data_IF_098061587925
#
_entry.id   IF_098061587925
#
_cell.length_a   1.000
_cell.length_b   1.000
_cell.length_c   1.000
_cell.angle_alpha   90.00
_cell.angle_beta   90.00
_cell.angle_gamma   90.00
#
_symmetry.space_group_name_H-M   'P 1'
#
loop_
_entity.id
_entity.type
_entity.pdbx_description
1 polymer ?
#
# COMPACT_ATOMS: atom_id res chain seq x y z
N UNK A 1 0.84 -18.05 1.18
CA UNK A 1 0.27 -19.52 1.49
C UNK A 1 0.74 -20.43 2.60
N UNK A 2 0.03 -21.27 3.18
CA UNK A 2 1.00 -21.93 4.32
C UNK A 2 2.48 -22.01 4.15
N UNK A 3 2.94 -22.70 3.10
CA UNK A 3 4.28 -22.53 2.54
C UNK A 3 4.93 -21.39 2.89
N UNK A 4 4.15 -20.40 2.80
CA UNK A 4 5.19 -18.87 3.44
C UNK A 4 5.35 -18.52 4.74
N UNK A 5 4.98 -19.26 5.76
CA UNK A 5 4.70 -19.12 7.23
C UNK A 5 5.66 -20.61 7.98
N UNK A 6 6.33 -19.79 8.83
CA UNK A 6 7.02 -20.66 9.79
C UNK A 6 6.65 -20.17 11.36
N UNK A 7 5.60 -20.85 11.54
CA UNK A 7 5.07 -20.33 13.38
C UNK A 7 5.61 -21.30 14.35
N UNK A 8 5.75 -19.96 15.48
CA UNK A 8 6.30 -20.45 16.88
C UNK A 8 5.42 -21.00 17.37
N UNK A 9 3.89 -20.14 16.81
CA UNK A 9 2.76 -20.35 18.14
C UNK A 9 1.48 -19.54 17.42
N UNK A 10 0.79 -20.44 16.97
CA UNK A 10 -0.49 -19.82 16.65
C UNK A 10 -1.61 -20.94 16.44
N UNK A 11 -3.09 -20.54 16.34
CA UNK A 11 -3.79 -21.79 16.41
C UNK A 11 -4.81 -21.80 15.04
N UNK A 12 -4.15 -20.96 13.91
CA UNK A 12 -3.97 -20.95 12.50
C UNK A 12 -3.12 -21.57 11.29
N UNK A 13 -1.99 -21.66 11.90
CA UNK A 13 -0.63 -22.72 11.09
C UNK A 13 -0.26 -23.50 12.02
N UNK A 14 0.68 -24.41 11.31
CA UNK A 14 1.25 -25.42 12.35
C UNK A 14 2.67 -25.44 12.88
N UNK A 15 2.71 -25.48 14.22
CA UNK A 15 3.65 -25.02 14.65
C UNK A 15 5.13 -25.38 14.86
N UNK A 16 6.20 -24.78 14.10
CA UNK A 16 7.25 -25.39 14.50
C UNK A 16 7.85 -25.72 16.35
N UNK A 17 8.52 -27.00 16.47
CA UNK A 17 8.60 -26.97 18.01
C UNK A 17 9.58 -25.56 18.01
N UNK A 18 8.97 -25.55 19.96
CA UNK A 18 9.96 -24.66 20.50
C UNK A 18 10.29 -25.67 21.92
N UNK A 19 11.75 -24.78 22.14
CA UNK A 19 12.24 -25.82 23.55
C UNK A 19 11.17 -25.62 24.84
N UNK A 20 11.09 -23.91 25.16
CA UNK A 20 10.44 -23.02 26.13
C UNK A 20 9.90 -21.80 25.56
N UNK A 21 8.71 -21.77 26.58
CA UNK A 21 8.38 -20.13 26.26
C UNK A 21 9.23 -19.33 27.33
N UNK A 22 9.21 -19.60 28.05
CA UNK A 22 10.24 -19.20 29.47
C UNK A 22 11.60 -19.78 30.03
N UNK A 23 12.17 -19.22 29.57
CA UNK A 23 13.62 -19.81 29.35
C UNK A 23 13.92 -19.39 30.98
N UNK A 24 15.31 -20.58 31.63
CA UNK A 24 15.78 -20.46 33.20
C UNK A 24 16.46 -19.21 33.19
N UNK A 25 16.72 -18.55 32.40
CA UNK A 25 17.65 -17.16 32.54
C UNK A 25 16.36 -15.83 32.20
N UNK A 26 15.47 -15.92 31.64
CA UNK A 26 14.12 -15.18 32.00
C UNK A 26 13.96 -14.45 33.45
N UNK A 27 13.77 -13.48 33.45
CA UNK A 27 13.54 -12.76 34.62
C UNK A 27 13.14 -13.45 35.90
N UNK A 28 13.28 -13.92 37.13
CA UNK A 28 12.97 -14.60 37.76
C UNK A 28 11.35 -14.24 38.36
N UNK A 29 11.21 -12.77 38.29
CA UNK A 29 9.74 -12.08 38.59
C UNK A 29 8.68 -12.47 37.45
N UNK A 30 9.33 -12.77 36.37
CA UNK A 30 7.66 -13.04 35.07
C UNK A 30 7.56 -14.45 35.00
N UNK A 31 6.22 -14.31 35.51
CA UNK A 31 5.03 -15.67 35.29
C UNK A 31 4.54 -15.85 33.86
N UNK A 32 4.73 -17.01 33.30
CA UNK A 32 4.10 -17.22 32.22
C UNK A 32 2.78 -18.57 32.68
N UNK A 33 2.02 -18.00 31.89
CA UNK A 33 0.45 -18.96 31.87
C UNK A 33 0.23 -19.02 30.09
N UNK A 34 -0.07 -19.84 30.19
CA UNK A 34 -1.26 -20.71 28.89
C UNK A 34 -2.51 -20.60 29.23
N UNK A 35 -3.07 -19.80 28.60
CA UNK A 35 -4.74 -19.05 29.01
C UNK A 35 -5.42 -19.50 27.54
N UNK A 36 -6.50 -19.90 27.40
CA UNK A 36 -7.41 -19.91 26.91
C UNK A 36 -8.32 -18.07 26.54
N UNK A 37 -8.84 -17.68 25.28
CA UNK A 37 -9.21 -16.45 25.46
C UNK A 37 -10.69 -16.77 23.70
N UNK A 38 -12.06 -17.04 24.47
CA UNK A 38 -12.63 -17.96 23.59
C UNK A 38 -12.08 -19.29 22.76
N UNK A 39 -11.92 -19.69 21.40
CA UNK A 39 -11.18 -20.43 21.06
C UNK A 39 -9.72 -20.03 20.55
N UNK A 40 -8.82 -19.20 21.06
CA UNK A 40 -7.71 -18.90 20.80
C UNK A 40 -6.76 -19.55 22.08
N UNK A 41 -6.02 -19.83 22.13
CA UNK A 41 -4.46 -20.19 22.88
C UNK A 41 -4.14 -19.05 23.04
N UNK A 42 -3.38 -18.78 24.56
CA UNK A 42 -2.91 -17.36 24.26
C UNK A 42 -1.99 -17.11 25.66
N UNK A 43 -0.20 -16.93 25.31
CA UNK A 43 0.60 -16.90 26.39
C UNK A 43 0.39 -15.53 26.93
N UNK A 44 0.19 -15.59 28.59
CA UNK A 44 0.28 -14.24 29.34
C UNK A 44 1.25 -14.53 30.16
N UNK A 45 1.85 -13.66 29.78
CA UNK A 45 3.33 -12.92 30.40
C UNK A 45 2.83 -11.85 31.88
N UNK A 46 3.08 -12.17 32.94
CA UNK A 46 3.23 -11.26 34.52
C UNK A 46 4.40 -10.94 34.98
N UNK A 47 4.54 -9.59 35.43
CA UNK A 47 5.59 -9.02 35.79
C UNK A 47 6.78 -8.75 35.04
N UNK A 48 6.31 -8.65 33.44
CA UNK A 48 7.41 -8.82 32.16
C UNK A 48 8.73 -7.91 32.79
N UNK A 49 9.72 -7.94 32.56
CA UNK A 49 10.83 -7.70 32.57
C UNK A 49 11.27 -7.83 31.41
N UNK A 50 12.10 -9.00 31.18
CA UNK A 50 12.20 -9.41 29.82
C UNK A 50 11.95 -11.33 29.91
N UNK A 51 11.20 -11.85 29.08
CA UNK A 51 11.17 -13.53 28.96
C UNK A 51 11.79 -14.04 27.90
N UNK A 52 13.17 -14.73 27.73
CA UNK A 52 13.62 -15.89 27.14
C UNK A 52 12.19 -16.74 26.74
N UNK A 53 12.44 -17.10 25.24
CA UNK A 53 11.71 -17.85 24.60
C UNK A 53 13.07 -18.97 23.51
N UNK A 54 13.31 -20.26 23.47
CA UNK A 54 14.34 -20.92 22.84
C UNK A 54 13.48 -22.21 22.08
N UNK A 55 14.31 -22.19 21.19
CA UNK A 55 14.12 -22.82 19.89
C UNK A 55 15.31 -23.73 19.18
N UNK A 56 16.00 -24.37 20.30
CA UNK A 56 17.62 -24.47 20.19
C UNK A 56 17.87 -25.54 19.22
N UNK A 57 17.06 -26.60 19.66
CA UNK A 57 16.77 -27.81 19.42
C UNK A 57 16.50 -27.97 17.69
N UNK A 58 15.12 -27.39 17.89
CA UNK A 58 15.26 -27.22 16.08
C UNK A 58 15.01 -25.44 15.71
N UNK A 59 16.18 -25.07 15.15
CA UNK A 59 16.73 -23.69 14.87
C UNK A 59 15.74 -23.27 13.55
N UNK A 60 15.33 -22.61 13.34
CA UNK A 60 14.54 -22.45 12.06
C UNK A 60 15.28 -21.39 11.42
N UNK A 61 15.29 -21.28 10.21
CA UNK A 61 16.08 -20.73 8.99
C UNK A 61 14.95 -20.00 8.21
N UNK A 62 14.56 -18.61 8.62
CA UNK A 62 14.19 -17.53 8.08
C UNK A 62 14.73 -16.57 7.19
N UNK A 63 16.01 -17.02 6.88
CA UNK A 63 16.61 -16.48 5.88
C UNK A 63 15.68 -16.01 4.17
N UNK A 64 14.55 -16.55 3.93
CA UNK A 64 13.79 -16.64 3.10
C UNK A 64 12.08 -15.92 3.34
N UNK A 65 12.24 -15.20 4.49
CA UNK A 65 11.16 -14.54 4.96
C UNK A 65 11.78 -13.20 5.20
N UNK A 66 10.77 -12.51 5.10
CA UNK A 66 10.89 -11.00 4.97
C UNK A 66 10.04 -10.42 6.35
N UNK A 67 9.12 -11.10 7.00
CA UNK A 67 8.42 -10.44 8.23
C UNK A 67 8.39 -11.46 9.28
N UNK A 68 8.72 -10.47 10.50
CA UNK A 68 8.02 -11.26 11.70
C UNK A 68 7.16 -10.60 12.30
N UNK A 69 5.72 -11.65 13.13
CA UNK A 69 4.47 -11.14 13.13
C UNK A 69 4.28 -11.62 14.50
N UNK A 70 3.46 -10.79 15.59
CA UNK A 70 3.50 -10.95 17.12
C UNK A 70 1.65 -9.99 17.13
N UNK A 71 0.76 -10.44 17.49
CA UNK A 71 -0.26 -10.35 18.44
C UNK A 71 -0.14 -9.59 19.68
N UNK A 72 -0.19 -8.66 19.98
CA UNK A 72 0.68 -8.03 21.53
C UNK A 72 -0.96 -7.49 22.31
N UNK A 73 -1.39 -7.89 23.34
CA UNK A 73 -2.13 -7.21 24.03
C UNK A 73 -1.99 -6.90 25.50
N UNK A 74 -1.90 -5.93 26.12
CA UNK A 74 -1.49 -5.05 27.47
C UNK A 74 -2.56 -4.57 27.65
N UNK A 75 -2.97 -4.27 28.91
CA UNK A 75 -3.89 -3.41 29.85
C UNK A 75 -2.80 -2.15 30.07
N UNK A 76 -1.54 -2.67 29.83
CA UNK A 76 -0.48 -1.25 30.54
C UNK A 76 -0.64 -0.41 29.97
N UNK A 77 -0.06 1.02 30.11
CA UNK A 77 -0.11 2.14 29.82
C UNK A 77 0.73 1.89 28.83
N UNK A 78 1.26 2.83 27.59
CA UNK A 78 2.00 2.55 26.30
C UNK A 78 2.79 3.66 25.75
N UNK A 79 1.78 5.16 26.40
CA UNK A 79 2.46 6.14 26.05
C UNK A 79 3.93 5.99 26.69
N UNK A 80 4.87 6.68 26.23
CA UNK A 80 6.27 7.09 26.77
C UNK A 80 6.28 7.30 27.59
N UNK A 81 6.95 6.82 28.89
CA UNK A 81 8.25 6.17 28.40
C UNK A 81 7.71 4.47 28.60
N UNK A 82 7.21 3.91 28.56
CA UNK A 82 6.57 2.90 28.30
C UNK A 82 6.58 2.02 27.11
N UNK A 83 7.16 0.88 26.77
CA UNK A 83 7.84 0.41 25.83
C UNK A 83 7.78 -0.87 25.62
N UNK A 84 7.59 -1.81 24.84
CA UNK A 84 7.61 -3.59 24.61
C UNK A 84 8.64 -3.82 23.42
N UNK A 85 9.93 -4.69 24.01
CA UNK A 85 10.69 -4.37 23.32
C UNK A 85 10.55 -6.59 22.76
N UNK A 86 10.76 -6.49 21.26
CA UNK A 86 10.74 -7.70 20.56
C UNK A 86 12.23 -7.90 20.59
N UNK A 87 13.34 -9.10 20.67
CA UNK A 87 14.46 -9.25 20.05
C UNK A 87 14.79 -10.35 19.88
N UNK A 88 15.68 -10.51 18.23
CA UNK A 88 15.51 -11.68 17.59
C UNK A 88 16.96 -11.95 17.66
N UNK A 89 17.06 -13.34 18.27
CA UNK A 89 18.86 -13.71 17.93
C UNK A 89 19.50 -14.63 17.10
N UNK A 90 20.30 -15.35 15.96
CA UNK A 90 20.62 -15.81 15.25
C UNK A 90 21.78 -16.38 15.82
N UNK A 91 22.22 -17.23 15.63
CA UNK A 91 23.13 -18.24 16.31
C UNK A 91 24.65 -18.26 15.40
N UNK A 92 24.71 -17.73 14.33
CA UNK A 92 25.49 -17.74 13.21
C UNK A 92 25.52 -18.94 12.50
N UNK A 93 26.54 -19.24 11.83
CA UNK A 93 26.48 -20.09 10.58
C UNK A 93 26.80 -21.93 11.41
N UNK A 94 27.37 -21.73 12.03
CA UNK A 94 27.55 -23.24 12.59
C UNK A 94 26.32 -23.49 13.82
N UNK A 95 25.17 -22.56 13.99
CA UNK A 95 24.28 -22.96 14.94
C UNK A 95 24.54 -22.62 16.52
N UNK A 96 25.62 -22.48 17.34
CA UNK A 96 25.87 -22.34 18.57
C UNK A 96 26.14 -21.27 18.56
N UNK A 97 25.31 -21.01 20.27
CA UNK A 97 25.77 -19.76 20.98
C UNK A 97 27.14 -19.40 21.17
N UNK A 98 27.70 -19.34 20.31
CA UNK A 98 29.54 -18.75 20.19
C UNK A 98 29.96 -17.50 19.26
N UNK A 99 31.10 -17.41 18.88
CA UNK A 99 31.68 -16.41 18.23
C UNK A 99 30.89 -16.22 17.00
N UNK A 100 30.10 -15.78 16.61
CA UNK A 100 29.23 -15.36 15.50
C UNK A 100 27.41 -14.81 15.54
N UNK A 101 27.43 -15.15 16.93
CA UNK A 101 25.91 -14.88 17.20
C UNK A 101 25.80 -13.45 16.96
N UNK A 102 24.53 -13.13 15.98
CA UNK A 102 23.66 -11.97 15.95
C UNK A 102 22.83 -11.81 16.41
N UNK A 103 22.09 -10.48 16.83
CA UNK A 103 21.00 -10.08 17.48
C UNK A 103 20.54 -8.97 17.07
N UNK A 104 19.23 -8.30 16.79
CA UNK A 104 18.41 -7.29 16.40
C UNK A 104 17.36 -6.86 17.68
N UNK A 105 16.82 -5.97 18.26
CA UNK A 105 16.40 -5.64 19.24
C UNK A 105 15.35 -3.99 18.68
N UNK A 106 14.07 -3.93 18.62
CA UNK A 106 13.04 -3.11 18.37
C UNK A 106 12.21 -3.36 19.53
N UNK A 107 11.52 -1.71 19.90
CA UNK A 107 10.87 -1.51 20.80
C UNK A 107 9.74 -0.79 20.17
N UNK A 108 8.45 -1.06 20.90
CA UNK A 108 6.88 -0.73 20.75
C UNK A 108 6.22 0.33 21.84
N UNK A 109 5.92 1.13 21.42
CA UNK A 109 5.09 2.30 22.06
C UNK A 109 3.43 3.07 21.37
N UNK A 110 2.92 3.81 22.33
CA UNK A 110 1.88 4.14 21.69
C UNK A 110 2.19 5.01 20.01
N UNK A 111 3.06 5.38 19.84
CA UNK A 111 3.28 6.02 18.68
C UNK A 111 4.31 5.74 17.80
N UNK A 112 4.61 4.56 18.00
CA UNK A 112 5.57 3.61 17.17
C UNK A 112 4.72 3.27 15.55
N UNK A 113 5.38 2.67 14.88
CA UNK A 113 4.56 2.19 13.61
C UNK A 113 4.90 1.10 13.33
N UNK A 114 4.10 -0.39 13.60
CA UNK A 114 2.91 -0.73 14.38
C UNK A 114 2.93 -0.19 15.13
N UNK A 115 1.92 0.79 15.89
CA UNK A 115 1.71 1.54 17.24
C UNK A 115 1.06 0.13 18.10
N UNK A 116 1.45 0.23 19.25
CA UNK A 116 1.11 -0.53 20.67
C UNK A 116 0.08 0.09 21.74
N UNK A 117 -1.16 -0.33 21.41
CA UNK A 117 -2.26 0.68 21.82
C UNK A 117 -2.55 -0.18 23.37
N UNK A 118 -2.89 0.59 24.43
CA UNK A 118 -3.10 -0.29 25.68
C UNK A 118 -4.46 -0.69 25.50
N UNK A 119 -4.97 -1.65 26.09
CA UNK A 119 -6.32 -2.47 25.87
C UNK A 119 -6.91 -2.77 24.95
N UNK A 120 -5.80 -3.17 23.86
CA UNK A 120 -6.36 -3.49 22.66
C UNK A 120 -5.34 -4.22 22.15
N UNK A 121 -6.00 -5.19 20.94
CA UNK A 121 -5.36 -6.32 20.36
C UNK A 121 -4.41 -4.99 19.39
N UNK A 122 -2.69 -5.55 19.21
CA UNK A 122 -2.25 -4.42 18.32
C UNK A 122 -1.39 -5.65 17.50
N UNK A 123 -1.31 -5.74 15.96
CA UNK A 123 -0.80 -6.43 15.07
C UNK A 123 0.43 -5.99 14.95
N UNK A 124 1.59 -6.92 15.46
CA UNK A 124 2.79 -6.25 14.98
C UNK A 124 3.46 -6.87 13.57
N UNK A 125 3.93 -6.23 12.92
CA UNK A 125 4.17 -6.77 11.36
C UNK A 125 5.21 -6.18 11.33
N UNK A 126 6.58 -6.58 11.47
CA UNK A 126 7.39 -6.56 11.72
C UNK A 126 8.26 -6.81 10.41
N UNK A 127 9.05 -5.27 9.46
CA UNK A 127 10.30 -6.00 8.68
C UNK A 127 11.45 -6.93 9.28
N UNK A 128 11.86 -7.68 9.02
CA UNK A 128 12.60 -8.35 9.27
C UNK A 128 14.13 -7.59 8.85
N UNK A 129 14.18 -6.50 7.88
CA UNK A 129 15.57 -5.73 7.86
C UNK A 129 15.31 -4.66 8.72
N UNK A 130 14.26 -4.32 9.48
CA UNK A 130 14.28 -3.46 10.61
C UNK A 130 15.70 -3.75 11.99
N UNK A 131 15.32 -5.32 11.91
CA UNK A 131 16.35 -5.04 13.40
C UNK A 131 17.58 -5.36 12.57
N UNK A 132 18.40 -4.12 12.34
CA UNK A 132 19.37 -4.20 12.18
C UNK A 132 21.17 -4.70 11.99
N UNK A 133 20.62 -5.08 13.38
CA UNK A 133 22.24 -6.36 14.35
C UNK A 133 21.77 -7.93 13.82
N UNK A 134 20.62 -7.84 13.16
CA UNK A 134 20.73 -9.41 13.01
C UNK A 134 20.84 -9.90 11.63
N UNK A 135 21.96 -9.70 11.09
CA UNK A 135 22.35 -10.00 9.87
C UNK A 135 22.46 -11.26 9.07
N UNK A 136 22.37 -12.15 10.02
CA UNK A 136 22.22 -13.35 9.50
C UNK A 136 20.73 -14.13 9.80
N UNK A 137 20.29 -15.21 9.48
CA UNK A 137 18.66 -15.40 9.50
C UNK A 137 18.91 -17.09 9.86
N UNK A 138 19.87 -18.03 9.35
CA UNK A 138 19.73 -19.19 8.52
C UNK A 138 19.40 -20.20 10.20
N UNK A 139 20.05 -19.78 11.44
CA UNK A 139 19.63 -20.08 12.76
C UNK A 139 19.60 -19.18 13.78
N UNK A 140 17.89 -18.92 12.83
CA UNK A 140 17.27 -18.22 14.39
C UNK A 140 16.86 -18.94 15.35
N UNK A 141 16.89 -18.91 16.11
CA UNK A 141 17.36 -19.85 18.00
C UNK A 141 16.45 -19.29 18.81
N UNK A 142 16.63 -17.61 19.37
CA UNK A 142 15.43 -17.12 20.49
C UNK A 142 15.00 -15.85 20.35
N UNK A 143 13.85 -16.12 20.67
CA UNK A 143 12.71 -14.50 20.55
C UNK A 143 12.91 -14.17 22.15
N UNK A 144 13.05 -13.00 22.48
CA UNK A 144 13.23 -12.28 23.69
C UNK A 144 12.14 -10.78 23.58
N UNK A 145 11.27 -11.01 24.46
CA UNK A 145 10.32 -10.34 24.49
C UNK A 145 11.21 -9.54 25.78
N UNK A 146 10.44 -7.92 25.99
CA UNK A 146 10.17 -7.46 27.12
C UNK A 146 9.88 -6.45 27.78
N UNK A 147 9.64 -6.12 28.98
CA UNK A 147 8.99 -4.74 29.31
C UNK A 147 9.61 -3.71 29.91
N UNK A 148 9.27 -2.24 29.03
CA UNK A 148 10.15 -1.26 29.94
C UNK A 148 9.72 -0.59 30.17
N UNK A 149 9.67 0.24 31.49
CA UNK A 149 9.14 1.44 32.34
C UNK A 149 8.20 1.18 32.36
N UNK A 150 6.87 0.44 32.33
CA UNK A 150 5.86 -0.09 32.99
C UNK A 150 4.48 -1.30 32.24
N UNK A 151 5.26 -1.49 31.19
CA UNK A 151 4.74 -2.43 30.00
C UNK A 151 5.33 -4.17 30.94
N UNK A 152 4.16 -4.03 31.98
CA UNK A 152 4.94 -5.53 32.86
C UNK A 152 3.38 -6.88 32.64
N UNK A 153 2.57 -6.59 31.93
CA UNK A 153 1.22 -7.62 32.04
C UNK A 153 1.23 -7.50 30.24
N UNK A 154 1.66 -8.64 29.54
CA UNK A 154 1.75 -9.03 28.13
C UNK A 154 0.92 -10.21 27.82
N UNK A 155 0.16 -10.26 26.81
CA UNK A 155 -0.63 -11.53 26.09
C UNK A 155 -0.11 -11.52 24.70
N UNK A 156 0.30 -12.55 24.63
CA UNK A 156 1.14 -12.92 23.45
C UNK A 156 0.22 -13.76 22.57
N UNK A 157 -0.16 -14.01 20.97
CA UNK A 157 -0.74 -14.62 20.25
C UNK A 157 -0.29 -14.34 18.86
N UNK A 158 -0.33 -15.63 17.96
CA UNK A 158 0.10 -15.51 16.87
C UNK A 158 1.70 -15.17 16.75
N UNK A 159 2.42 -15.96 17.18
CA UNK A 159 3.92 -15.63 16.70
C UNK A 159 4.52 -16.77 15.52
N UNK A 160 5.20 -15.55 14.30
CA UNK A 160 5.58 -16.50 13.53
C UNK A 160 6.10 -15.53 12.50
N UNK A 161 7.25 -16.26 11.68
CA UNK A 161 7.49 -15.56 10.94
C UNK A 161 7.12 -15.40 9.10
N UNK A 162 7.30 -14.55 8.47
CA UNK A 162 5.96 -15.39 6.73
C UNK A 162 7.21 -14.42 5.91
N UNK A 163 7.01 -14.83 5.00
CA UNK A 163 7.47 -14.31 3.19
C UNK A 163 6.25 -13.28 3.02
N UNK A 164 6.26 -12.36 2.70
CA UNK A 164 5.35 -11.48 2.12
C UNK A 164 5.61 -12.09 0.93
N UNK A 165 4.78 -12.38 -0.47
CA UNK A 165 5.03 -12.96 -1.56
C UNK A 165 5.73 -11.82 -2.56
N UNK A 166 6.88 -11.75 -3.26
CA UNK A 166 7.70 -10.99 -3.41
C UNK A 166 7.05 -10.01 -4.50
N UNK A 167 7.09 -8.83 -3.82
CA UNK A 167 6.67 -7.22 -3.73
C UNK A 167 7.95 -7.18 -4.34
N UNK A 168 9.02 -7.23 -5.12
CA UNK A 168 10.05 -6.95 -5.46
C UNK A 168 10.45 -5.42 -5.28
N UNK A 169 11.24 -4.98 -3.89
CA UNK A 169 11.33 -3.72 -4.06
C UNK A 169 10.01 -2.54 -4.12
N UNK A 170 8.62 -3.03 -3.90
CA UNK A 170 7.80 -2.24 -3.73
C UNK A 170 6.76 -2.07 -2.43
N UNK A 171 6.57 -1.14 -1.91
CA UNK A 171 6.19 -0.58 -0.18
C UNK A 171 4.73 -1.86 -0.30
N UNK A 172 4.12 -2.26 0.61
CA UNK A 172 2.65 -2.71 0.66
C UNK A 172 1.79 -2.67 -0.40
N UNK A 173 1.21 -3.64 -0.48
CA UNK A 173 0.26 -3.62 -1.98
C UNK A 173 -0.66 -2.60 -1.96
N UNK A 174 -0.28 -1.74 -2.07
CA UNK A 174 -0.89 -0.43 -2.60
C UNK A 174 -2.68 -0.78 -2.93
N UNK A 175 -3.26 -0.15 -2.78
CA UNK A 175 -5.01 -0.82 -2.16
C UNK A 175 -5.01 -0.68 -3.45
N UNK A 176 -5.96 -1.54 -4.09
CA UNK A 176 -5.94 -1.64 -5.77
C UNK A 176 -7.68 -1.84 -5.93
N UNK A 177 -8.67 -1.41 -7.05
CA UNK A 177 -10.01 -1.30 -6.51
C UNK A 177 -10.04 -3.03 -6.84
N UNK A 178 -11.62 -3.23 -6.13
CA UNK A 178 -12.05 -4.54 -5.94
C UNK A 178 -13.08 -4.89 -6.89
N UNK A 179 -13.56 -3.98 -7.56
CA UNK A 179 -14.38 -3.61 -8.16
C UNK A 179 -14.36 -2.85 -10.24
N UNK A 180 -14.63 -3.64 -11.28
CA UNK A 180 -13.94 -2.62 -11.73
C UNK A 180 -15.01 -1.13 -11.49
N UNK A 181 -14.61 -0.03 -12.77
CA UNK A 181 -15.37 0.77 -12.77
C UNK A 181 -16.87 0.85 -13.61
N UNK A 182 -17.84 1.83 -12.68
CA UNK A 182 -19.46 1.52 -13.35
C UNK A 182 -19.20 1.98 -14.54
N UNK A 183 -20.01 0.53 -15.64
CA UNK A 183 -19.96 0.56 -16.76
C UNK A 183 -20.60 2.16 -17.20
N UNK A 184 -20.04 3.02 -18.19
CA UNK A 184 -21.20 3.95 -19.14
C UNK A 184 -22.01 3.92 -19.61
N UNK A 185 -22.92 4.88 -19.55
CA UNK A 185 -24.39 4.58 -19.89
C UNK A 185 -24.71 5.57 -21.07
N UNK A 186 -24.09 6.64 -21.26
CA UNK A 186 -24.16 7.88 -22.39
C UNK A 186 -24.47 7.22 -23.96
N UNK A 187 -25.48 7.33 -24.47
CA UNK A 187 -25.82 6.38 -26.44
C UNK A 187 -24.66 7.15 -27.05
N UNK A 188 -24.00 5.85 -27.82
CA UNK A 188 -22.67 5.29 -28.14
C UNK A 188 -22.49 6.79 -29.12
N UNK A 189 -23.72 7.17 -29.96
CA UNK A 189 -24.07 8.06 -30.87
C UNK A 189 -23.32 10.11 -30.62
N UNK A 190 -23.54 9.77 -28.80
CA UNK A 190 -23.35 11.34 -27.92
C UNK A 190 -22.00 10.64 -27.76
N UNK A 191 -21.18 10.20 -28.12
CA UNK A 191 -19.76 9.93 -27.17
C UNK A 191 -18.55 10.13 -28.26
N UNK A 192 -17.01 10.22 -27.85
CA UNK A 192 -16.43 10.08 -28.53
C UNK A 192 -15.39 9.67 -27.51
N UNK A 193 -14.97 8.11 -27.75
CA UNK A 193 -14.16 7.54 -26.66
C UNK A 193 -13.01 7.29 -27.02
N UNK A 194 -11.79 7.92 -26.08
CA UNK A 194 -10.23 7.16 -25.83
C UNK A 194 -10.11 6.21 -25.35
N UNK A 195 -10.84 5.56 -24.66
CA UNK A 195 -10.73 4.48 -24.17
C UNK A 195 -11.68 3.84 -22.91
N UNK A 196 -12.58 2.83 -23.40
CA UNK A 196 -13.27 2.27 -22.68
C UNK A 196 -13.70 0.79 -23.29
N UNK A 197 -14.24 0.17 -22.54
CA UNK A 197 -14.85 -1.77 -23.09
C UNK A 197 -16.28 -1.12 -23.42
N UNK A 198 -16.99 -0.21 -23.10
CA UNK A 198 -18.30 -0.01 -23.58
C UNK A 198 -18.65 0.90 -24.94
N UNK A 199 -17.48 1.31 -25.49
CA UNK A 199 -17.48 1.80 -26.78
C UNK A 199 -16.40 1.69 -27.47
N UNK A 200 -16.79 2.12 -29.03
CA UNK A 200 -15.70 1.72 -30.09
C UNK A 200 -14.66 2.63 -29.27
N UNK A 201 -13.15 2.88 -29.51
CA UNK A 201 -12.35 3.89 -29.14
C UNK A 201 -12.07 4.06 -30.48
N UNK A 202 -11.68 5.90 -30.54
CA UNK A 202 -10.73 6.24 -31.60
C UNK A 202 -9.27 6.13 -31.37
N UNK A 203 -8.59 6.07 -32.36
CA UNK A 203 -6.90 6.02 -32.12
C UNK A 203 -6.26 6.93 -31.18
N UNK A 204 -5.27 6.23 -30.09
CA UNK A 204 -4.83 7.35 -29.38
C UNK A 204 -3.14 6.88 -29.03
N UNK A 205 -2.12 7.41 -29.71
CA UNK A 205 -1.07 7.35 -30.10
C UNK A 205 -0.02 6.38 -29.16
N UNK A 206 -0.48 7.34 -27.89
CA UNK A 206 0.15 6.81 -26.50
C UNK A 206 -0.57 7.18 -25.24
N UNK A 207 -0.56 6.40 -24.25
CA UNK A 207 -0.92 6.67 -22.93
C UNK A 207 0.36 6.99 -22.00
N UNK A 208 1.00 7.04 -22.30
CA UNK A 208 2.30 7.33 -21.51
C UNK A 208 3.84 8.32 -22.66
N UNK A 209 3.46 9.51 -22.79
CA UNK A 209 4.61 9.99 -23.93
C UNK A 209 5.84 10.07 -23.71
N UNK A 210 6.69 9.97 -24.00
CA UNK A 210 8.16 10.42 -23.91
C UNK A 210 8.36 11.27 -22.85
N UNK A 211 8.23 12.63 -22.75
CA UNK A 211 7.69 13.60 -21.88
C UNK A 211 7.34 13.84 -20.33
N UNK A 212 6.43 12.41 -20.14
CA UNK A 212 6.19 12.13 -19.01
C UNK A 212 6.98 11.95 -17.81
N UNK A 213 6.77 12.43 -16.50
CA UNK A 213 8.00 12.30 -15.74
C UNK A 213 8.45 11.04 -15.70
N UNK A 214 9.80 10.98 -15.84
CA UNK A 214 10.05 9.68 -15.82
C UNK A 214 10.29 8.55 -15.09
N UNK A 215 9.55 9.04 -13.64
CA UNK A 215 9.53 8.29 -12.26
C UNK A 215 8.41 7.57 -12.98
N UNK A 216 7.17 7.83 -13.55
CA UNK A 216 5.80 7.43 -13.50
C UNK A 216 5.70 6.13 -14.42
N UNK A 217 5.16 5.13 -14.12
CA UNK A 217 4.98 3.98 -14.27
C UNK A 217 3.71 3.92 -15.18
N UNK A 218 3.27 3.16 -15.99
CA UNK A 218 2.06 2.65 -16.55
C UNK A 218 1.69 1.46 -16.81
N UNK A 219 0.66 0.50 -16.51
CA UNK A 219 0.68 -0.71 -16.55
C UNK A 219 -0.61 -0.50 -17.30
N UNK A 220 -1.14 -1.89 -17.94
CA UNK A 220 -1.85 -1.94 -18.59
C UNK A 220 -2.84 -3.45 -18.04
N UNK A 221 -3.40 -3.49 -16.33
CA UNK A 221 -4.47 -4.48 -15.66
C UNK A 221 -5.59 -4.67 -16.78
N UNK A 222 -6.38 -5.57 -15.63
CA UNK A 222 -7.70 -5.72 -15.91
C UNK A 222 -8.31 -6.00 -14.57
N UNK A 223 -9.58 -5.62 -14.36
CA UNK A 223 -10.53 -5.77 -13.14
C UNK A 223 -11.60 -6.23 -13.28
N UNK A 224 -11.55 -7.48 -12.94
CA UNK A 224 -12.79 -8.42 -13.95
C UNK A 224 -12.28 -8.53 -15.31
N UNK A 225 -13.55 -8.29 -15.76
CA UNK A 225 -14.03 -7.79 -17.48
C UNK A 225 -13.28 -6.58 -18.14
N UNK A 226 -12.92 -5.35 -17.84
CA UNK A 226 -12.41 -4.00 -17.37
C UNK A 226 -10.94 -3.83 -17.58
N UNK A 227 -10.62 -3.26 -18.88
CA UNK A 227 -9.73 -2.57 -19.28
C UNK A 227 -9.12 -1.61 -18.39
N UNK A 228 -8.39 -1.72 -17.61
CA UNK A 228 -7.84 -0.40 -16.71
C UNK A 228 -5.98 0.40 -17.12
N UNK A 229 -6.19 1.62 -16.88
CA UNK A 229 -5.09 1.86 -16.67
C UNK A 229 -4.15 2.49 -15.29
N UNK A 230 -3.52 1.53 -15.44
CA UNK A 230 -2.55 2.03 -13.59
C UNK A 230 -1.67 3.13 -14.10
N UNK A 231 -1.57 3.89 -13.48
CA UNK A 231 -0.01 4.31 -13.31
C UNK A 231 -0.05 4.60 -12.18
N UNK A 232 1.67 4.18 -11.78
CA UNK A 232 2.06 4.67 -10.37
C UNK A 232 3.55 5.49 -10.51
N UNK A 233 4.08 6.42 -9.10
CA UNK A 233 4.55 7.33 -9.45
C UNK A 233 4.34 8.39 -10.20
N UNK A 234 2.69 8.59 -9.90
CA UNK A 234 2.26 9.47 -10.65
C UNK A 234 2.84 10.83 -10.40
N UNK A 235 3.69 11.70 -11.08
CA UNK A 235 3.60 12.95 -11.12
C UNK A 235 3.20 14.23 -12.17
N UNK A 236 3.09 14.02 -13.37
CA UNK A 236 2.22 13.98 -14.48
C UNK A 236 2.53 13.13 -15.41
N UNK A 237 1.88 12.30 -16.43
CA UNK A 237 1.69 11.78 -17.23
C UNK A 237 0.93 12.56 -19.01
N UNK A 238 1.55 12.18 -19.76
CA UNK A 238 0.82 12.80 -20.87
C UNK A 238 0.72 11.50 -21.69
N UNK A 239 -0.86 11.84 -22.41
CA UNK A 239 -1.34 10.93 -23.25
C UNK A 239 -1.49 12.18 -24.66
N UNK A 240 -1.39 11.22 -25.58
CA UNK A 240 -1.11 12.16 -26.90
C UNK A 240 -2.24 11.12 -27.92
N UNK A 241 -3.33 12.08 -28.86
CA UNK A 241 -4.09 11.62 -30.17
C UNK A 241 -3.31 12.59 -31.18
N UNK A 242 -2.18 13.28 -31.62
CA UNK A 242 -1.88 14.14 -32.62
C UNK A 242 -2.05 13.30 -33.58
N UNK A 243 -1.54 12.00 -34.35
CA UNK A 243 -1.88 11.87 -35.47
C UNK A 243 -3.36 12.08 -35.73
N UNK A 244 -4.35 11.44 -35.07
CA UNK A 244 -6.01 11.36 -34.95
C UNK A 244 -6.36 12.28 -34.31
N UNK A 245 -6.27 14.05 -34.65
CA UNK A 245 -6.67 14.67 -33.90
C UNK A 245 -8.75 14.43 -33.18
N UNK A 246 -9.21 14.97 -32.05
CA UNK A 246 -10.07 14.89 -32.38
C UNK A 246 -11.09 15.88 -32.38
N UNK A 247 -12.03 16.38 -32.53
CA UNK A 247 -12.84 17.42 -32.69
C UNK A 247 -14.15 17.18 -31.50
N UNK A 248 -13.69 17.90 -30.54
CA UNK A 248 -14.81 17.42 -29.55
C UNK A 248 -15.58 19.09 -29.73
N UNK A 249 -16.00 20.06 -30.65
CA UNK A 249 -16.76 21.48 -30.57
C UNK A 249 -18.27 21.22 -30.55
N UNK A 250 -18.68 19.87 -31.00
CA UNK A 250 -20.61 19.82 -30.06
C UNK A 250 -20.12 18.81 -29.15
N UNK A 251 -19.37 18.74 -28.55
CA UNK A 251 -19.27 18.06 -26.99
C UNK A 251 -19.20 18.77 -25.82
N UNK A 252 -19.96 18.70 -24.61
CA UNK A 252 -20.14 19.27 -23.01
C UNK A 252 -19.35 18.90 -22.02
N UNK A 253 -18.72 18.20 -22.70
CA UNK A 253 -18.74 17.60 -20.75
C UNK A 253 -17.28 16.39 -21.67
N UNK A 254 -16.00 16.39 -20.59
CA UNK A 254 -15.19 15.16 -20.69
C UNK A 254 -15.53 14.15 -19.53
N UNK A 255 -15.62 12.87 -19.47
CA UNK A 255 -15.40 12.32 -18.71
C UNK A 255 -14.27 11.07 -18.15
N UNK A 256 -13.89 11.02 -16.91
CA UNK A 256 -12.94 9.90 -16.52
C UNK A 256 -13.31 9.19 -15.01
N UNK A 257 -13.13 7.56 -15.29
CA UNK A 257 -13.54 6.98 -13.63
C UNK A 257 -11.77 7.06 -13.72
N UNK A 258 -11.76 7.51 -12.08
CA UNK A 258 -10.44 7.71 -11.42
C UNK A 258 -10.59 7.03 -9.82
N UNK A 259 -9.93 6.15 -9.41
CA UNK A 259 -9.64 5.39 -8.48
C UNK A 259 -8.24 5.58 -7.80
N UNK A 260 -8.14 5.60 -6.61
CA UNK A 260 -6.50 5.90 -6.04
C UNK A 260 -6.75 5.61 -4.92
N UNK A 261 -5.68 5.22 -3.93
CA UNK A 261 -5.11 4.23 -2.62
C UNK A 261 -4.98 5.44 -1.57
N UNK A 262 -4.48 6.44 -2.51
CA UNK A 262 -4.14 7.70 -1.92
C UNK A 262 -4.72 8.27 -1.41
N UNK A 263 -4.70 9.51 0.18
CA UNK A 263 -5.26 9.93 0.33
C UNK A 263 -5.69 11.29 -0.41
N UNK A 264 -6.60 12.02 -0.67
CA UNK A 264 -7.32 13.01 -1.70
C UNK A 264 -7.71 14.32 -0.78
N UNK A 265 -7.91 14.24 0.81
CA UNK A 265 -7.64 15.53 1.11
C UNK A 265 -6.56 16.28 0.83
N UNK A 266 -7.02 18.03 0.43
CA UNK A 266 -6.04 18.66 0.90
C UNK A 266 -4.74 18.33 1.65
N UNK A 267 -3.49 19.26 0.94
CA UNK A 267 -3.11 19.95 0.24
C UNK A 267 -2.78 18.52 -1.40
N UNK A 268 -3.73 17.33 -1.14
CA UNK A 268 -3.49 15.95 -2.27
C UNK A 268 -4.59 16.91 -3.08
N UNK A 269 -4.25 16.42 -4.58
CA UNK A 269 -5.07 16.48 -5.87
C UNK A 269 -4.55 15.88 -6.89
N UNK A 270 -5.83 15.37 -7.70
CA UNK A 270 -5.54 15.18 -9.32
C UNK A 270 -5.74 16.28 -10.36
N UNK A 271 -4.70 16.27 -10.77
CA UNK A 271 -5.32 17.06 -12.05
C UNK A 271 -5.16 16.42 -13.72
N UNK A 272 -6.30 17.37 -14.19
CA UNK A 272 -6.76 16.69 -15.63
C UNK A 272 -6.65 18.33 -16.45
N UNK A 273 -5.89 17.89 -17.39
CA UNK A 273 -5.48 18.66 -18.38
C UNK A 273 -5.12 18.47 -19.82
N UNK A 274 -6.21 19.45 -20.64
CA UNK A 274 -6.82 19.06 -21.96
C UNK A 274 -5.78 20.14 -23.12
N UNK A 275 -5.64 20.01 -24.16
CA UNK A 275 -4.79 20.72 -24.76
C UNK A 275 -5.21 20.56 -25.76
N UNK A 276 -5.54 22.00 -27.00
CA UNK A 276 -5.87 22.45 -28.54
C UNK A 276 -4.89 22.72 -29.22
N UNK A 277 -4.55 22.24 -30.40
CA UNK A 277 -3.56 22.47 -30.80
C UNK A 277 -3.67 23.54 -31.72
N UNK A 278 -5.09 24.50 -31.85
CA UNK A 278 -5.46 25.05 -32.31
C UNK A 278 -5.62 24.63 -34.04
N UNK A 279 -6.21 25.80 -34.74
CA UNK A 279 -7.14 26.16 -36.21
C UNK A 279 -5.61 25.06 -37.47
N UNK A 280 -4.86 25.37 -36.74
CA UNK A 280 -3.98 24.67 -37.67
C UNK A 280 -3.16 22.85 -37.17
N UNK A 281 -3.73 22.56 -36.67
CA UNK A 281 -3.66 21.37 -35.84
C UNK A 281 -1.64 21.01 -35.68
N UNK A 282 -1.23 22.04 -35.46
CA UNK A 282 0.14 22.12 -34.94
C UNK A 282 0.63 22.62 -33.57
N UNK A 283 1.27 22.01 -33.20
CA UNK A 283 1.83 22.55 -31.92
C UNK A 283 2.56 23.73 -31.94
N UNK A 284 2.37 24.67 -32.32
CA UNK A 284 3.08 25.78 -32.03
C UNK A 284 2.03 27.11 -31.93
N UNK A 285 2.15 28.38 -32.83
CA UNK A 285 1.60 29.70 -32.09
C UNK A 285 -0.26 28.91 -31.71
N UNK A 286 -1.37 29.04 -31.50
CA UNK A 286 -2.13 28.71 -31.23
C UNK A 286 -2.82 27.91 -30.35
N UNK A 287 -2.07 27.26 -29.58
CA UNK A 287 -2.29 26.22 -28.69
C UNK A 287 -3.08 26.78 -27.86
N UNK A 288 -3.62 26.22 -27.44
CA UNK A 288 -4.98 26.37 -26.02
C UNK A 288 -4.90 25.33 -24.63
N UNK A 289 -4.91 25.51 -23.79
CA UNK A 289 -4.95 24.74 -22.97
C UNK A 289 -6.08 24.99 -21.54
N UNK A 290 -6.71 24.20 -20.82
CA UNK A 290 -7.58 24.00 -19.32
C UNK A 290 -6.59 23.15 -18.33
N UNK A 291 -6.56 23.70 -17.49
CA UNK A 291 -6.40 22.37 -16.23
C UNK A 291 -7.31 22.69 -15.27
N UNK A 292 -7.77 21.59 -14.10
CA UNK A 292 -8.51 21.73 -13.30
C UNK A 292 -8.01 20.74 -12.71
N UNK A 293 -8.43 20.65 -11.21
CA UNK A 293 -7.64 20.00 -9.94
C UNK A 293 -8.99 19.28 -8.73
N UNK A 294 -8.81 18.08 -8.95
CA UNK A 294 -9.86 17.23 -7.94
C UNK A 294 -9.60 16.80 -6.94
N UNK A 295 -9.91 16.98 -5.53
CA UNK A 295 -9.80 16.37 -4.24
C UNK A 295 -11.10 16.05 -3.88
N UNK A 296 -11.16 15.50 -2.12
CA UNK A 296 -12.24 15.02 -1.83
C UNK A 296 -13.36 16.12 -1.37
N UNK A 297 -13.04 17.33 -1.24
CA UNK A 297 -13.70 18.68 -1.72
C UNK A 297 -14.61 19.22 -2.49
N UNK A 298 -14.12 18.72 -3.81
CA UNK A 298 -14.48 19.28 -5.24
C UNK A 298 -15.82 18.25 -5.64
N UNK A 299 -16.15 18.83 -6.42
CA UNK A 299 -17.62 18.71 -7.25
C UNK A 299 -17.65 17.76 -9.09
N UNK A 300 -17.63 16.88 -9.53
CA UNK A 300 -17.47 16.00 -8.87
C UNK A 300 -15.53 15.82 -7.36
N UNK A 301 -16.31 14.98 -6.36
CA UNK A 301 -15.23 14.85 -5.64
C UNK A 301 -14.60 13.60 -5.97
N UNK A 302 -13.34 13.70 -5.28
CA UNK A 302 -12.27 12.87 -5.27
C UNK A 302 -12.24 11.88 -4.54
N UNK A 303 -12.73 10.81 -4.31
CA UNK A 303 -12.71 10.21 -2.81
C UNK A 303 -11.61 8.92 -2.71
N UNK A 304 -10.79 8.82 -2.18
CA UNK A 304 -9.75 7.58 -1.45
C UNK A 304 -10.60 6.03 -2.05
N UNK A 305 -10.05 5.60 -2.27
CA UNK A 305 -10.31 4.23 -2.27
C UNK A 305 -11.67 3.58 -3.09
N UNK A 306 -12.46 4.37 -3.96
CA UNK A 306 -13.64 4.30 -4.31
C UNK A 306 -13.47 4.89 -5.82
N UNK A 307 -14.09 4.18 -6.83
CA UNK A 307 -14.34 4.49 -8.39
C UNK A 307 -14.85 6.09 -8.45
N UNK A 308 -14.60 7.34 -8.12
CA UNK A 308 -14.54 8.96 -8.62
C UNK A 308 -15.28 8.91 -10.13
N UNK A 309 -16.47 9.22 -10.63
CA UNK A 309 -17.03 9.38 -11.65
C UNK A 309 -16.55 11.13 -11.86
N UNK A 310 -16.11 11.18 -13.11
CA UNK A 310 -15.44 12.64 -13.09
C UNK A 310 -15.86 13.28 -14.34
N UNK A 311 -17.03 13.62 -14.34
CA UNK A 311 -18.48 14.42 -15.77
C UNK A 311 -17.89 15.93 -15.15
N UNK A 312 -16.84 16.37 -15.90
CA UNK A 312 -16.34 17.62 -15.95
C UNK A 312 -17.28 18.38 -17.47
N UNK A 313 -17.74 19.43 -17.17
CA UNK A 313 -18.16 20.55 -17.96
C UNK A 313 -16.70 20.96 -18.76
N UNK A 314 -17.04 20.70 -20.37
CA UNK A 314 -16.06 21.64 -21.18
C UNK A 314 -15.55 22.96 -20.65
N UNK A 315 -16.78 23.54 -20.45
CA UNK A 315 -16.64 24.94 -19.98
C UNK A 315 -15.92 25.70 -18.81
N UNK A 316 -15.22 24.25 -18.02
CA UNK A 316 -14.60 24.67 -16.91
C UNK A 316 -13.42 24.75 -17.15
N UNK A 317 -12.45 24.51 -18.10
CA UNK A 317 -11.71 24.48 -18.46
C UNK A 317 -11.16 25.96 -19.57
N UNK A 318 -11.06 27.23 -18.95
CA UNK A 318 -11.72 28.58 -18.95
C UNK A 318 -10.28 28.83 -20.00
N UNK A 319 -9.25 28.07 -20.06
CA UNK A 319 -7.94 28.24 -21.02
C UNK A 319 -8.36 27.51 -22.26
N UNK A 320 -9.11 26.73 -22.19
CA UNK A 320 -9.18 25.76 -23.71
C UNK A 320 -10.33 26.21 -24.30
N UNK A 321 -10.01 27.15 -25.15
CA UNK A 321 -10.70 28.06 -25.73
C UNK A 321 -11.56 27.75 -27.19
N UNK A 322 -10.51 26.86 -27.78
CA UNK A 322 -11.05 25.66 -29.02
C UNK A 322 -10.94 25.00 -28.83
N UNK A 323 -11.68 23.80 -29.42
CA UNK A 323 -12.20 22.79 -29.39
C UNK A 323 -12.03 21.21 -30.44
N UNK A 324 -11.60 21.90 -31.80
CA UNK A 324 -11.41 21.24 -33.06
C UNK A 324 -10.36 20.62 -33.60
N UNK A 325 -9.03 20.70 -32.87
CA UNK A 325 -8.09 19.62 -32.93
C UNK A 325 -7.14 19.64 -31.23
N UNK A 326 -8.31 19.13 -30.59
CA UNK A 326 -7.45 18.58 -29.42
C UNK A 326 -7.28 17.07 -29.57
N UNK A 327 -5.75 17.55 -28.77
CA UNK A 327 -4.74 16.51 -29.07
C UNK A 327 -3.81 16.29 -28.03
N UNK A 328 -3.79 16.52 -27.27
CA UNK A 328 -3.20 15.85 -25.65
C UNK A 328 -4.47 15.93 -24.51
N UNK A 329 -4.20 15.07 -23.34
CA UNK A 329 -4.65 14.89 -21.99
C UNK A 329 -3.22 14.18 -21.01
N UNK A 330 -3.20 15.50 -20.04
CA UNK A 330 -2.80 15.26 -19.58
C UNK A 330 -3.09 14.99 -17.92
N UNK A 331 -2.75 13.80 -17.50
CA UNK A 331 -2.88 13.45 -15.80
C UNK A 331 -1.98 13.76 -14.89
N UNK A 332 -2.27 14.27 -13.69
CA UNK A 332 -1.17 14.34 -12.85
C UNK A 332 -1.47 14.50 -10.89
N UNK A 333 -0.20 14.21 -10.41
CA UNK A 333 -0.71 13.83 -8.93
C UNK A 333 0.26 14.69 -8.52
N UNK A 334 -0.50 15.39 -7.17
CA UNK A 334 0.03 16.57 -6.47
C UNK A 334 -0.22 16.24 -5.65
N UNK A 335 0.75 16.69 -4.49
CA UNK A 335 1.23 16.68 -3.35
C UNK A 335 1.21 15.01 -2.50
N UNK A 336 0.81 14.03 -3.19
CA UNK A 336 1.14 12.93 -2.61
C UNK A 336 -0.15 11.68 -3.25
N UNK A 337 -0.91 12.31 -4.61
CA UNK A 337 -1.67 11.42 -5.21
C UNK A 337 -1.12 10.88 -6.70
N UNK A 338 -0.06 9.95 -5.92
CA UNK A 338 0.95 8.84 -6.82
C UNK A 338 0.42 7.99 -7.63
N UNK A 339 -0.71 6.94 -7.38
CA UNK A 339 -0.95 5.55 -7.34
C UNK A 339 -2.51 6.33 -8.09
N UNK A 340 -2.60 6.19 -9.66
CA UNK A 340 -4.07 6.12 -10.07
C UNK A 340 -4.18 5.32 -10.80
N UNK A 341 -5.66 4.53 -11.06
CA UNK A 341 -6.36 3.98 -11.91
C UNK A 341 -7.10 4.78 -12.46
N UNK A 342 -6.95 4.25 -14.27
CA UNK A 342 -8.08 5.01 -15.17
C UNK A 342 -8.75 4.30 -15.77
N UNK A 343 -10.14 4.74 -16.07
CA UNK A 343 -10.92 3.38 -16.64
C UNK A 343 -11.96 4.71 -17.31
N UNK A 344 -12.35 4.15 -18.64
CA UNK A 344 -13.83 4.89 -18.99
C UNK A 344 -13.78 6.85 -19.48
N UNK A 345 -12.50 6.87 -20.21
CA UNK A 345 -12.16 7.93 -20.51
C UNK A 345 -12.58 8.67 -22.01
N UNK A 346 -13.57 9.73 -21.94
CA UNK A 346 -14.38 9.79 -23.31
C UNK A 346 -14.88 11.23 -23.54
N UNK A 347 -15.40 11.88 -24.69
CA UNK A 347 -15.75 13.36 -24.63
C UNK A 347 -17.50 12.75 -24.82
N UNK A 348 -18.52 13.74 -24.29
CA UNK A 348 -19.62 13.08 -24.59
C UNK A 348 -20.92 14.59 -24.38
N UNK A 349 -21.73 14.76 -25.26
CA UNK A 349 -22.98 15.58 -25.26
C UNK A 349 -24.54 15.62 -24.32
N UNK A 350 -24.42 15.91 -23.81
CA UNK A 350 -26.12 15.62 -22.94
C UNK A 350 -27.14 16.35 -23.37
#
# INVERSE_FOLDING_TARGET
DAADVISLFSNAYENVPVDTWRTEWTDPAVELEDIQIGDSDVKRYSNLVFAGIEFVTEQIDVSEMTHFHMHVWTPDNTDRPNRFGVKLVDFGADGQFDTGVVEGELFFDSATDPALESGTWSSLEIPLADFEGLVTRENLSQLIISGVEGVNTVYVDNVYFFRAEDEGDDPEPTPSPAEAAPTPTVDAADVISLFSNAYENVPVDTWRTEWTDPAVELEDIQIGDSDVKRYSNLVFAGIEFVTEQIDVSEMTHFHMHVWTPDNTDRPNRFGVKLVDFGADGQFDTGVVEGELFFDSATDPALESGTWSSLEIPLADFEGLVTRENLSQLIISGVEGVNTVYVDNVYFFRR
#
